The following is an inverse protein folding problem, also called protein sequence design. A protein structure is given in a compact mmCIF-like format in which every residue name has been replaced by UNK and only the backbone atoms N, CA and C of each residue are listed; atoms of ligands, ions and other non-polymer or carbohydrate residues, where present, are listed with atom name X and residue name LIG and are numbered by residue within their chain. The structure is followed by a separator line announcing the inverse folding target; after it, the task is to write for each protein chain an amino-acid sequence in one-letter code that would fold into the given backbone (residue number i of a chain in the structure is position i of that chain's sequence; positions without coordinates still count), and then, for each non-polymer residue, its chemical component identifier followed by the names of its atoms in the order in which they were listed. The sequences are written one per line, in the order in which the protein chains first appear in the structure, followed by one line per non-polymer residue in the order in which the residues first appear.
data_IF_016186829881
#
_entry.id   IF_016186829881
#
_cell.length_a   1.000
_cell.length_b   1.000
_cell.length_c   1.000
_cell.angle_alpha   90.00
_cell.angle_beta   90.00
_cell.angle_gamma   90.00
#
_symmetry.space_group_name_H-M   'P 1'
#
loop_
_entity.id
_entity.type
_entity.pdbx_description
1 polymer ?
#
# COMPACT_ATOMS: atom_id res chain seq x y z
N UNK A 1 8.68 32.51 24.11
CA UNK A 1 8.22 31.59 25.06
C UNK A 1 7.80 30.02 24.19
N UNK A 2 8.11 29.37 23.88
CA UNK A 2 8.00 28.31 23.19
C UNK A 2 7.04 27.34 23.75
N UNK A 3 6.01 27.48 23.96
CA UNK A 3 4.69 26.80 24.63
C UNK A 3 4.20 25.39 23.50
N UNK A 4 4.97 24.34 24.17
CA UNK A 4 4.44 22.77 23.92
C UNK A 4 3.45 23.10 24.16
N UNK A 5 2.72 22.64 22.76
CA UNK A 5 0.73 22.17 23.21
C UNK A 5 1.52 20.43 23.17
N UNK A 6 1.27 19.97 24.56
CA UNK A 6 1.14 18.68 24.77
C UNK A 6 0.74 18.25 23.59
N UNK A 7 1.63 16.83 23.32
CA UNK A 7 1.73 15.90 22.19
C UNK A 7 0.03 15.32 22.67
N UNK A 8 -0.68 16.03 22.01
CA UNK A 8 -2.47 15.07 22.41
C UNK A 8 -2.24 13.12 21.65
N UNK A 9 -1.21 12.94 22.95
CA UNK A 9 -2.03 11.51 22.19
C UNK A 9 -3.16 10.60 21.99
N UNK A 10 -3.21 10.49 21.19
CA UNK A 10 -4.44 9.73 20.18
C UNK A 10 -4.98 8.84 21.84
N UNK A 11 -5.91 9.36 22.06
CA UNK A 11 -6.05 8.87 23.22
C UNK A 11 -7.01 7.91 23.01
N UNK A 12 -5.76 6.46 23.03
CA UNK A 12 -5.92 5.15 22.59
C UNK A 12 -7.35 4.95 23.28
N UNK A 13 -7.59 5.12 24.30
CA UNK A 13 -9.24 5.15 24.78
C UNK A 13 -10.01 5.45 24.67
N UNK A 14 -9.77 6.75 24.15
CA UNK A 14 -11.19 7.06 23.10
C UNK A 14 -11.56 6.61 21.62
N UNK A 15 -10.25 5.70 21.09
CA UNK A 15 -10.37 5.65 19.56
C UNK A 15 -10.92 3.88 19.98
N UNK A 16 -10.76 3.27 21.35
CA UNK A 16 -10.75 1.96 21.71
C UNK A 16 -12.13 1.71 22.40
N UNK A 17 -12.36 2.95 23.04
CA UNK A 17 -13.47 3.05 23.88
C UNK A 17 -14.85 3.40 23.45
N UNK A 18 -15.32 4.19 22.00
CA UNK A 18 -16.59 4.11 21.09
C UNK A 18 -16.49 3.05 20.20
N UNK A 19 -17.16 1.95 20.29
CA UNK A 19 -17.36 0.99 19.68
C UNK A 19 -16.50 0.20 18.73
N UNK A 20 -15.56 -1.38 18.99
CA UNK A 20 -14.49 -1.68 18.07
C UNK A 20 -15.14 -1.34 16.76
N UNK A 21 -13.84 -1.15 16.02
CA UNK A 21 -13.80 -0.54 14.48
C UNK A 21 -14.73 -1.65 13.87
N UNK A 22 -14.57 -3.22 14.57
CA UNK A 22 -15.60 -4.03 13.40
C UNK A 22 -17.42 -3.43 13.39
N UNK A 23 -17.49 -3.12 14.88
CA UNK A 23 -19.03 -2.49 15.20
C UNK A 23 -19.43 -1.03 13.86
N UNK A 24 -18.48 -0.41 13.81
CA UNK A 24 -18.72 0.70 13.19
C UNK A 24 -18.70 0.51 11.47
N UNK A 25 -17.66 -0.29 11.25
CA UNK A 25 -17.40 -0.57 10.22
C UNK A 25 -17.95 -1.65 9.19
N UNK A 26 -17.97 -2.46 10.36
CA UNK A 26 -18.42 -3.86 9.27
C UNK A 26 -19.28 -4.88 10.50
N UNK A 27 -20.17 -4.04 11.08
CA UNK A 27 -21.60 -3.97 12.16
C UNK A 27 -21.42 -5.58 12.80
N UNK A 28 -20.00 -5.08 13.18
CA UNK A 28 -19.42 -6.59 14.38
C UNK A 28 -19.70 -8.10 13.74
N UNK A 29 -19.47 -8.03 12.74
CA UNK A 29 -19.34 -9.05 11.97
C UNK A 29 -17.45 -9.30 11.89
N UNK A 30 -16.82 -10.17 12.66
CA UNK A 30 -15.47 -10.57 12.22
C UNK A 30 -15.47 -11.30 11.08
N UNK A 31 -15.87 -11.96 10.85
CA UNK A 31 -16.15 -12.47 9.32
C UNK A 31 -15.57 -11.77 8.40
N UNK A 32 -16.61 -10.16 8.06
CA UNK A 32 -16.87 -9.44 6.96
C UNK A 32 -15.31 -8.64 7.48
N UNK A 33 -14.61 -8.67 8.04
CA UNK A 33 -13.39 -7.94 8.88
C UNK A 33 -12.59 -8.65 8.13
N UNK A 34 -12.11 -10.02 8.45
CA UNK A 34 -11.46 -10.79 8.31
C UNK A 34 -10.95 -11.06 6.83
N UNK A 35 -12.26 -11.18 5.93
CA UNK A 35 -12.08 -11.00 4.06
C UNK A 35 -11.52 -9.88 4.05
N UNK A 36 -12.27 -9.01 4.27
CA UNK A 36 -11.43 -7.39 3.76
C UNK A 36 -9.99 -7.16 4.30
N UNK A 37 -9.67 -7.42 5.39
CA UNK A 37 -8.34 -7.82 5.83
C UNK A 37 -7.20 -8.67 5.26
N UNK A 38 -8.20 -10.03 4.83
CA UNK A 38 -6.85 -10.70 3.31
C UNK A 38 -7.36 -10.33 2.34
N UNK A 39 -7.96 -9.23 1.29
CA UNK A 39 -8.18 -8.98 0.20
C UNK A 39 -7.12 -7.20 0.30
N UNK A 40 -7.05 -6.53 1.20
CA UNK A 40 -6.40 -5.89 1.75
C UNK A 40 -4.80 -5.81 1.86
N UNK A 41 -4.37 -7.35 2.36
CA UNK A 41 -3.20 -8.17 2.64
C UNK A 41 -2.37 -8.07 1.48
N UNK A 42 -3.69 -9.08 0.76
CA UNK A 42 -3.21 -9.28 -0.58
C UNK A 42 -3.00 -8.29 -1.43
N UNK A 43 -3.35 -7.25 -1.79
CA UNK A 43 -3.43 -6.04 -2.52
C UNK A 43 -2.29 -5.45 -2.08
N UNK A 44 -2.01 -5.20 -1.03
CA UNK A 44 -0.62 -4.75 -0.55
C UNK A 44 0.70 -5.49 -0.38
N UNK A 45 0.67 -6.69 -0.43
CA UNK A 45 1.57 -7.20 -0.75
C UNK A 45 2.11 -7.33 -2.45
N UNK A 46 0.91 -7.38 -3.23
CA UNK A 46 0.92 -7.50 -4.89
C UNK A 46 1.72 -6.06 -4.96
N UNK A 47 1.64 -5.32 -4.37
CA UNK A 47 1.58 -3.59 -4.41
C UNK A 47 3.61 -3.71 -4.58
N UNK A 48 3.86 -4.41 -3.03
CA UNK A 48 5.36 -4.36 -2.59
C UNK A 48 6.13 -5.22 -3.28
N UNK A 49 5.23 -6.45 -4.13
CA UNK A 49 5.70 -7.13 -5.20
C UNK A 49 6.28 -6.65 -6.40
N UNK A 50 5.38 -5.79 -6.98
CA UNK A 50 5.46 -4.89 -8.04
C UNK A 50 6.78 -3.78 -7.54
N UNK A 51 7.00 -3.23 -6.45
CA UNK A 51 8.30 -2.36 -6.05
C UNK A 51 9.23 -3.49 -6.27
N UNK A 52 9.25 -4.23 -5.57
CA UNK A 52 10.71 -5.22 -5.31
C UNK A 52 10.88 -5.70 -6.67
N UNK A 53 10.41 -6.28 -7.63
CA UNK A 53 10.45 -6.79 -9.20
C UNK A 53 10.96 -5.64 -9.86
N UNK A 54 10.73 -4.43 -9.62
CA UNK A 54 11.14 -3.32 -10.23
C UNK A 54 12.78 -3.03 -10.05
N UNK A 55 13.12 -3.09 -9.09
CA UNK A 55 13.98 -2.85 -8.44
C UNK A 55 15.13 -3.86 -8.56
N UNK A 56 14.89 -5.43 -8.83
CA UNK A 56 15.18 -6.30 -9.02
C UNK A 56 15.85 -6.08 -10.74
N UNK A 57 14.79 -5.99 -11.67
CA UNK A 57 14.92 -5.58 -13.27
C UNK A 57 16.00 -4.50 -13.33
N UNK A 58 16.00 -3.39 -12.76
CA UNK A 58 16.68 -2.31 -12.76
C UNK A 58 18.33 -2.45 -12.50
N UNK A 59 18.51 -2.90 -11.34
CA UNK A 59 19.38 -3.09 -10.17
C UNK A 59 20.21 -4.70 -9.52
N UNK A 60 19.58 -5.41 -10.32
CA UNK A 60 20.05 -6.88 -10.06
C UNK A 60 19.58 -7.39 -8.50
N UNK A 61 18.68 -6.24 -7.67
CA UNK A 61 18.81 -6.97 -6.50
C UNK A 61 17.62 -8.05 -6.01
N UNK A 62 18.38 -8.68 -6.38
CA UNK A 62 17.47 -10.22 -5.85
C UNK A 62 16.34 -10.20 -4.50
N UNK A 63 15.42 -10.38 -4.43
CA UNK A 63 14.53 -10.33 -3.41
C UNK A 63 13.37 -11.61 -3.26
N UNK A 64 12.93 -12.01 -2.19
CA UNK A 64 12.46 -13.04 -1.64
C UNK A 64 11.09 -12.68 -1.34
N UNK A 65 9.73 -13.44 -1.98
CA UNK A 65 8.41 -13.44 -1.98
C UNK A 65 8.10 -13.44 -0.35
N UNK A 66 8.40 -15.00 0.01
CA UNK A 66 8.16 -15.34 0.97
C UNK A 66 8.99 -14.76 2.72
N UNK A 67 9.79 -14.12 2.34
CA UNK A 67 10.47 -13.46 3.43
C UNK A 67 10.13 -12.01 3.35
N UNK A 68 9.53 -11.51 2.16
CA UNK A 68 9.20 -10.28 1.98
C UNK A 68 7.64 -9.82 2.80
N UNK A 69 6.99 -11.26 2.49
CA UNK A 69 5.49 -11.39 3.15
C UNK A 69 5.47 -11.21 4.43
N UNK A 70 6.67 -12.08 5.18
CA UNK A 70 6.80 -12.37 6.60
C UNK A 70 7.11 -11.34 7.09
N UNK A 71 7.94 -10.01 6.36
CA UNK A 71 8.36 -8.65 6.38
C UNK A 71 7.59 -8.14 6.89
N UNK A 72 6.14 -7.45 6.05
CA UNK A 72 5.15 -7.33 5.66
C UNK A 72 4.28 -7.54 6.94
N UNK A 73 4.08 -8.75 7.31
CA UNK A 73 3.22 -9.01 8.52
C UNK A 73 3.67 -8.77 9.44
N UNK A 74 4.81 -9.40 10.08
CA UNK A 74 5.31 -8.70 11.22
C UNK A 74 5.18 -7.16 11.42
N UNK A 75 5.64 -6.48 10.23
CA UNK A 75 5.58 -4.92 10.19
C UNK A 75 3.71 -4.50 10.63
N UNK A 76 3.04 -4.96 10.12
CA UNK A 76 1.71 -4.65 9.97
C UNK A 76 1.23 -4.78 11.60
N UNK A 77 1.49 -5.96 12.23
CA UNK A 77 1.52 -6.41 13.27
C UNK A 77 2.07 -5.54 14.09
N UNK A 78 3.11 -5.47 14.00
CA UNK A 78 3.76 -4.40 15.37
C UNK A 78 3.31 -3.02 15.17
N UNK A 79 2.67 -1.91 13.57
CA UNK A 79 1.73 -1.03 13.29
C UNK A 79 0.48 -1.11 14.01
N UNK A 80 -0.18 -2.01 14.36
CA UNK A 80 -1.49 -2.60 15.14
C UNK A 80 -1.12 -2.20 16.60
N UNK A 81 -0.26 -2.65 17.19
CA UNK A 81 -0.37 -2.89 18.56
C UNK A 81 0.47 -1.10 19.01
N UNK A 82 0.52 0.18 18.24
CA UNK A 82 0.49 1.08 19.15
C UNK A 82 -0.25 1.90 18.01
N UNK A 83 -1.77 1.02 17.37
CA UNK A 83 -2.88 1.80 16.64
C UNK A 83 -2.27 2.84 15.03
N UNK A 84 -1.77 1.89 14.50
CA UNK A 84 -1.20 2.50 13.55
C UNK A 84 -2.00 2.30 12.03
N UNK A 85 -2.37 3.04 11.28
CA UNK A 85 -2.84 2.11 9.86
C UNK A 85 -1.40 0.91 9.40
N UNK A 86 -2.19 0.28 8.11
CA UNK A 86 -1.27 -1.11 8.01
C UNK A 86 -0.01 -0.43 7.39
N UNK A 87 1.10 -0.46 7.11
CA UNK A 87 1.96 -1.01 6.55
C UNK A 87 2.19 -1.03 5.07
N UNK A 88 2.68 -0.27 4.28
CA UNK A 88 3.26 -0.30 2.86
C UNK A 88 4.53 0.19 2.53
N UNK A 89 4.78 -0.85 1.13
CA UNK A 89 6.05 -0.08 0.49
C UNK A 89 5.73 0.93 -0.29
N UNK A 90 6.96 1.93 -0.48
CA UNK A 90 7.06 3.18 -1.38
C UNK A 90 7.99 3.23 -2.24
N UNK A 91 7.63 3.12 -3.37
CA UNK A 91 8.47 3.05 -4.84
C UNK A 91 9.17 4.56 -4.42
N UNK A 92 8.49 5.52 -4.21
CA UNK A 92 8.82 7.50 -4.20
C UNK A 92 10.04 6.98 -3.12
N UNK A 93 9.81 6.74 -1.80
CA UNK A 93 10.93 6.71 -0.75
C UNK A 93 12.33 6.26 -0.51
N UNK A 94 11.59 4.91 -1.71
CA UNK A 94 12.89 3.93 -1.97
C UNK A 94 13.61 4.61 -3.64
N UNK A 95 13.32 4.76 -4.50
CA UNK A 95 13.77 6.04 -4.83
C UNK A 95 14.44 7.25 -4.72
N UNK A 96 14.16 7.56 -3.54
CA UNK A 96 14.78 9.04 -2.94
C UNK A 96 16.31 8.55 -2.41
N UNK A 97 15.64 7.17 -1.76
CA UNK A 97 16.86 6.72 -0.95
C UNK A 97 17.90 6.13 -1.90
N UNK A 98 17.87 5.29 -3.43
CA UNK A 98 18.77 5.33 -4.09
C UNK A 98 19.45 6.46 -4.72
N UNK A 99 18.51 7.46 -5.05
CA UNK A 99 19.04 8.36 -5.21
C UNK A 99 20.19 9.18 -4.47
N UNK A 100 19.98 9.05 -3.39
CA UNK A 100 20.94 9.93 -2.34
C UNK A 100 22.09 8.63 -1.78
N UNK A 101 22.41 7.38 -2.83
CA UNK A 101 23.41 6.45 -2.35
C UNK A 101 23.20 5.89 -1.28
N UNK A 102 21.76 5.52 -0.79
CA UNK A 102 21.59 4.81 0.35
C UNK A 102 21.98 2.97 0.23
N UNK A 103 22.37 2.58 0.63
CA UNK A 103 22.74 0.96 -0.06
C UNK A 103 22.91 0.24 1.25
N UNK A 104 22.43 0.58 2.31
CA UNK A 104 21.50 0.18 3.72
C UNK A 104 20.46 -0.17 4.27
N UNK A 105 20.10 -0.96 5.20
CA UNK A 105 18.71 -0.72 5.74
C UNK A 105 18.79 0.32 7.05
N UNK A 106 19.79 0.80 7.51
CA UNK A 106 20.32 1.88 8.27
C UNK A 106 19.85 3.30 7.93
N UNK A 107 19.33 3.65 6.39
CA UNK A 107 19.57 4.68 5.91
C UNK A 107 17.69 4.50 6.64
N UNK A 108 16.80 3.43 6.45
CA UNK A 108 15.58 3.58 7.07
C UNK A 108 15.45 3.54 8.51
N UNK A 109 16.23 2.81 9.26
CA UNK A 109 16.26 3.30 10.81
C UNK A 109 16.36 4.73 11.09
N UNK A 110 16.90 5.12 10.68
CA UNK A 110 18.00 6.83 10.61
C UNK A 110 16.50 7.95 10.28
N UNK A 111 16.00 7.73 9.12
CA UNK A 111 14.89 7.90 8.52
C UNK A 111 13.46 8.04 9.26
N UNK A 112 13.19 6.58 10.35
CA UNK A 112 12.30 6.14 11.45
C UNK A 112 12.64 7.43 12.90
N UNK A 113 14.12 7.13 13.16
CA UNK A 113 15.16 7.98 14.17
C UNK A 113 14.14 9.88 14.07
N UNK A 114 14.86 9.96 13.03
CA UNK A 114 14.13 11.34 12.41
C UNK A 114 13.10 11.47 12.52
N UNK A 115 11.93 10.73 11.75
CA UNK A 115 10.42 10.81 12.50
C UNK A 115 9.58 11.28 13.88
N UNK A 116 10.69 10.19 14.62
CA UNK A 116 9.75 10.28 16.25
C UNK A 116 10.96 11.48 16.37
N UNK A 117 11.63 11.79 16.03
CA UNK A 117 12.38 13.24 16.39
C UNK A 117 11.78 14.50 15.98
N UNK A 118 10.85 14.37 15.08
CA UNK A 118 10.37 16.06 14.17
C UNK A 118 8.77 15.50 14.87
N UNK A 119 8.19 14.40 15.41
CA UNK A 119 6.90 14.46 15.85
C UNK A 119 6.76 15.54 16.69
N UNK A 120 7.37 16.12 17.76
CA UNK A 120 7.40 17.13 18.57
C UNK A 120 6.99 18.50 18.04
N UNK A 121 7.34 18.87 16.65
CA UNK A 121 7.41 19.88 15.71
C UNK A 121 6.57 19.95 14.77
N UNK A 122 5.40 18.96 14.72
CA UNK A 122 4.75 18.97 13.21
C UNK A 122 3.52 20.07 13.35
N UNK A 123 3.36 20.53 14.47
CA UNK A 123 2.30 21.69 14.60
C UNK A 123 2.54 22.56 13.79
N UNK A 124 4.64 22.87 13.42
CA UNK A 124 4.65 24.00 13.00
C UNK A 124 3.78 23.39 11.25
N UNK A 125 3.81 22.40 10.99
CA UNK A 125 2.93 21.81 9.41
C UNK A 125 1.56 22.48 9.48
N UNK A 126 0.97 22.28 10.68
CA UNK A 126 -0.80 22.80 10.70
C UNK A 126 -0.94 23.69 9.77
N UNK A 127 -0.43 24.40 9.28
CA UNK A 127 -1.49 25.78 8.48
C UNK A 127 -1.02 25.04 7.27
N UNK A 128 -0.56 23.89 6.87
CA UNK A 128 -0.52 23.84 5.47
C UNK A 128 -1.70 24.29 4.64
N UNK A 129 -1.99 24.34 3.34
CA UNK A 129 -3.06 24.82 3.09
C UNK A 129 -3.18 23.39 1.95
N UNK A 130 -4.62 22.71 2.61
CA UNK A 130 -5.49 21.68 2.00
C UNK A 130 -5.09 21.56 0.14
N UNK A 131 -5.02 22.73 -0.55
CA UNK A 131 -4.68 22.74 -1.50
C UNK A 131 -3.08 22.68 -2.07
N UNK A 132 -2.17 22.45 -1.03
CA UNK A 132 -0.83 22.08 -1.36
C UNK A 132 -0.56 20.43 -1.14
N UNK A 133 -1.62 19.93 0.05
CA UNK A 133 -1.57 18.77 -0.23
C UNK A 133 -1.80 18.15 -1.09
N UNK A 134 -3.04 18.51 -2.10
CA UNK A 134 -3.95 18.11 -2.99
C UNK A 134 -2.48 18.00 -4.25
N UNK A 135 -2.23 18.82 -4.39
CA UNK A 135 -1.37 19.04 -5.82
C UNK A 135 -0.29 17.43 -5.00
N UNK A 136 0.13 17.75 -3.94
CA UNK A 136 1.24 16.56 -3.90
C UNK A 136 1.10 15.37 -4.36
N UNK A 137 -0.50 15.50 -3.99
CA UNK A 137 -1.18 14.04 -4.29
C UNK A 137 -1.18 13.38 -5.74
N UNK A 138 -1.69 14.52 -6.00
CA UNK A 138 -2.13 14.89 -7.48
C UNK A 138 -0.49 14.11 -8.41
N UNK A 139 0.33 15.00 -8.21
CA UNK A 139 1.75 15.10 -8.69
C UNK A 139 2.22 13.39 -8.61
N UNK A 140 2.14 13.24 -7.00
CA UNK A 140 3.08 11.72 -6.84
C UNK A 140 2.18 10.05 -7.88
N UNK A 141 0.56 10.75 -8.14
CA UNK A 141 -0.23 9.68 -8.39
C UNK A 141 -0.07 9.90 -10.31
N UNK A 142 -0.04 11.00 -10.67
CA UNK A 142 -0.29 11.13 -12.03
C UNK A 142 1.20 10.42 -12.82
N UNK A 143 2.37 10.11 -12.12
CA UNK A 143 3.67 9.90 -13.14
C UNK A 143 3.42 8.08 -13.22
N UNK A 144 2.60 8.04 -12.08
CA UNK A 144 2.11 6.36 -12.07
C UNK A 144 0.91 5.85 -12.61
N UNK A 145 -0.03 6.43 -12.73
CA UNK A 145 -1.30 5.84 -13.10
C UNK A 145 -1.63 6.15 -14.58
N UNK A 146 -1.22 7.06 -15.27
CA UNK A 146 -1.24 7.27 -17.08
C UNK A 146 -0.07 7.19 -17.76
N UNK A 147 -0.21 5.54 -17.64
CA UNK A 147 0.60 4.52 -18.56
C UNK A 147 -0.10 3.54 -19.24
N UNK A 148 -1.46 4.32 -20.16
CA UNK A 148 -2.09 3.47 -20.85
C UNK A 148 -1.24 2.35 -21.88
N UNK A 149 -0.28 2.95 -22.18
CA UNK A 149 0.78 2.27 -23.31
C UNK A 149 0.69 0.87 -22.86
N UNK A 150 1.17 0.67 -21.79
CA UNK A 150 1.49 -0.82 -21.55
C UNK A 150 -0.02 -1.51 -21.42
N UNK A 151 -1.15 -0.66 -20.55
CA UNK A 151 -2.16 -1.40 -20.65
C UNK A 151 -2.88 -2.21 -22.42
N UNK A 152 -2.72 -0.79 -23.00
CA UNK A 152 -3.29 -1.10 -24.04
C UNK A 152 -2.28 -2.05 -25.19
N UNK A 153 -1.04 -2.68 -24.98
CA UNK A 153 0.11 -3.35 -25.12
C UNK A 153 -0.53 -5.25 -24.72
N UNK A 154 -1.47 -4.73 -23.71
CA UNK A 154 -2.03 -6.54 -23.33
C UNK A 154 -2.46 -7.03 -24.52
N UNK A 155 -1.69 -8.43 -25.00
CA UNK A 155 -2.73 -9.15 -25.55
C UNK A 155 -4.04 -10.23 -24.81
N UNK A 156 -4.57 -10.86 -25.87
CA UNK A 156 -5.77 -12.07 -25.60
C UNK A 156 -6.13 -12.10 -24.11
N UNK A 157 -6.15 -13.14 -23.30
CA UNK A 157 -6.44 -12.82 -22.14
C UNK A 157 -6.38 -11.68 -20.83
N UNK A 158 -4.74 -11.57 -21.11
CA UNK A 158 -4.44 -10.69 -20.01
C UNK A 158 -4.88 -9.00 -20.48
N UNK A 159 -5.06 -8.79 -21.59
CA UNK A 159 -6.18 -7.49 -21.86
C UNK A 159 -7.51 -7.41 -21.22
N UNK A 160 -8.23 -8.88 -21.46
CA UNK A 160 -9.34 -8.52 -20.67
C UNK A 160 -9.73 -8.51 -18.71
N UNK A 161 -8.80 -9.25 -18.30
CA UNK A 161 -8.51 -9.24 -16.99
C UNK A 161 -7.83 -7.90 -16.80
N UNK A 162 -6.71 -7.43 -17.53
CA UNK A 162 -6.03 -5.76 -17.13
C UNK A 162 -7.22 -5.17 -17.11
N UNK A 163 -8.28 -4.66 -18.19
CA UNK A 163 -9.12 -3.70 -18.57
C UNK A 163 -10.58 -3.90 -17.53
N UNK A 164 -10.97 -5.01 -16.90
CA UNK A 164 -11.76 -5.43 -16.35
C UNK A 164 -11.22 -4.72 -15.03
N UNK A 165 -10.01 -5.21 -14.59
CA UNK A 165 -9.65 -5.09 -13.17
C UNK A 165 -9.46 -3.43 -13.29
N UNK A 166 -8.90 -3.06 -14.09
CA UNK A 166 -8.48 -1.63 -14.00
C UNK A 166 -9.70 -0.38 -14.46
N UNK A 167 -10.90 -1.34 -14.80
CA UNK A 167 -12.45 -0.47 -14.88
C UNK A 167 -13.08 -0.58 -13.52
N UNK A 168 -12.75 -1.69 -12.98
CA UNK A 168 -13.40 -1.94 -11.57
C UNK A 168 -12.91 -1.12 -10.49
N UNK A 169 -11.67 -1.36 -10.85
CA UNK A 169 -10.57 -0.83 -9.49
C UNK A 169 -11.14 0.87 -9.74
N UNK A 170 -11.19 1.37 -10.97
CA UNK A 170 -11.43 2.78 -11.23
C UNK A 170 -12.72 3.42 -10.45
N UNK A 171 -13.80 2.61 -10.79
CA UNK A 171 -15.20 2.97 -10.63
C UNK A 171 -15.51 2.51 -8.71
N UNK A 172 -14.85 1.31 -8.46
CA UNK A 172 -15.35 1.05 -6.88
C UNK A 172 -13.97 1.24 -5.66
N UNK A 173 -13.16 0.44 -5.73
CA UNK A 173 -11.69 0.36 -4.80
C UNK A 173 -11.06 -0.58 -5.45
N UNK A 174 -9.27 -0.18 -5.12
CA UNK A 174 -8.21 -1.35 -5.50
C UNK A 174 -8.84 -2.28 -4.80
N UNK A 175 -9.62 -3.10 -3.69
CA UNK A 175 -10.06 -4.04 -3.26
C UNK A 175 -10.68 -4.79 -4.04
N UNK A 176 -11.84 -4.29 -4.36
CA UNK A 176 -13.20 -4.99 -5.08
C UNK A 176 -12.10 -5.15 -6.43
N UNK A 177 -11.72 -4.46 -7.10
CA UNK A 177 -10.82 -4.57 -8.43
C UNK A 177 -10.25 -5.75 -8.12
N UNK A 178 -9.31 -5.94 -7.67
CA UNK A 178 -8.53 -6.93 -7.40
C UNK A 178 -9.37 -8.23 -7.17
N UNK A 179 -10.20 -8.08 -5.91
CA UNK A 179 -11.43 -9.30 -6.22
C UNK A 179 -11.76 -9.89 -7.38
N UNK A 180 -12.49 -8.75 -8.25
CA UNK A 180 -13.25 -8.93 -9.30
C UNK A 180 -12.35 -9.82 -10.13
N UNK A 181 -10.73 -8.96 -10.62
CA UNK A 181 -9.77 -9.38 -11.42
C UNK A 181 -9.75 -10.94 -11.37
N UNK A 182 -8.97 -11.24 -9.79
CA UNK A 182 -9.17 -12.69 -9.42
C UNK A 182 -10.13 -13.43 -10.27
N UNK A 183 -11.57 -13.40 -9.57
CA UNK A 183 -12.59 -14.19 -10.63
C UNK A 183 -12.22 -14.52 -11.73
N UNK A 184 -12.61 -12.95 -12.58
CA UNK A 184 -12.12 -13.20 -14.22
C UNK A 184 -11.44 -14.46 -14.46
N UNK A 185 -9.74 -13.31 -13.94
CA UNK A 185 -8.94 -14.80 -13.95
C UNK A 185 -9.06 -16.26 -13.78
N UNK A 186 -9.57 -16.74 -12.94
CA UNK A 186 -10.07 -18.00 -12.53
C UNK A 186 -10.92 -18.65 -13.54
N UNK A 187 -12.20 -18.02 -13.95
CA UNK A 187 -13.00 -18.26 -14.84
C UNK A 187 -12.81 -18.33 -16.32
N UNK A 188 -11.57 -17.52 -17.07
CA UNK A 188 -10.56 -17.26 -18.25
C UNK A 188 -9.85 -19.05 -17.79
N UNK A 189 -9.06 -18.64 -16.98
CA UNK A 189 -7.76 -20.03 -17.09
C UNK A 189 -8.64 -20.88 -17.15
N UNK A 190 -9.74 -21.49 -16.41
CA UNK A 190 -10.65 -22.33 -16.62
C UNK A 190 -11.62 -22.92 -18.08
N UNK A 191 -11.88 -22.24 -18.69
CA UNK A 191 -12.69 -22.20 -20.34
C UNK A 191 -11.27 -22.12 -21.35
N UNK A 192 -10.13 -21.57 -21.11
CA UNK A 192 -9.01 -21.84 -21.70
C UNK A 192 -7.52 -22.05 -20.94
N UNK A 193 -7.29 -23.34 -21.30
CA UNK A 193 -6.20 -24.26 -20.26
C UNK A 193 -5.44 -23.90 -21.19
N UNK A 194 -4.17 -23.34 -20.78
CA UNK A 194 -2.90 -23.19 -21.46
C UNK A 194 -2.66 -24.38 -22.17
N UNK A 195 -1.90 -24.23 -23.85
CA UNK A 195 -1.65 -25.54 -24.17
C UNK A 195 -0.58 -26.15 -23.32
N UNK A 196 -0.29 -27.42 -22.86
CA UNK A 196 0.71 -28.45 -22.76
C UNK A 196 1.77 -27.79 -23.17
N UNK A 197 2.66 -27.17 -22.64
CA UNK A 197 4.06 -26.77 -23.13
C UNK A 197 5.08 -28.02 -22.65
N UNK A 198 5.16 -29.15 -23.65
CA UNK A 198 5.85 -29.95 -24.04
C UNK A 198 7.84 -29.97 -23.88
#
# INVERSE_FOLDING_TARGET
RIRFPSVEMLDIRSVLGDVPIVERQFGGSVVMLMVSATLFAAVNFLSIMGIASAFETEDGVSWSAPRELIAQGLSCTMAAFVGSAPISGSLSRSLVNRMTGATSQFACIINALCWIYLLPYMNIMAPTPKAALGAVIVTAVLKGVFQPKDLLQLQHTDAIIGWATGITTAFTSPTIGFGAGLVFYSILTTIRPKPKTA
#
